data_IF_650125664285
#
_entry.id   IF_650125664285
#
_cell.length_a   1.000
_cell.length_b   1.000
_cell.length_c   1.000
_cell.angle_alpha   90.00
_cell.angle_beta   90.00
_cell.angle_gamma   90.00
#
_symmetry.space_group_name_H-M   'P 1'
#
loop_
_entity.id
_entity.type
_entity.pdbx_description
1 polymer ?
#
# COMPACT_ATOMS: atom_id res chain seq x y z
N UNK A 1 7.32 8.67 -17.06
CA UNK A 1 7.73 8.30 -15.86
C UNK A 1 8.15 9.77 -15.05
N UNK A 2 7.02 10.62 -14.39
CA UNK A 2 7.48 11.65 -13.39
C UNK A 2 8.12 11.62 -12.50
N UNK A 3 9.54 12.30 -12.82
CA UNK A 3 10.67 12.68 -12.32
C UNK A 3 10.87 12.53 -10.78
N UNK A 4 12.03 12.66 -10.48
CA UNK A 4 12.62 11.70 -9.56
C UNK A 4 12.75 13.19 -8.05
N UNK A 5 11.93 14.22 -8.80
CA UNK A 5 12.00 14.75 -6.98
C UNK A 5 10.27 15.03 -6.65
N UNK A 6 8.94 14.55 -7.04
CA UNK A 6 8.08 13.72 -6.58
C UNK A 6 8.05 12.60 -5.34
N UNK A 7 9.28 12.08 -5.33
CA UNK A 7 9.93 10.96 -4.36
C UNK A 7 10.07 11.12 -3.21
N UNK A 8 10.87 12.93 -3.30
CA UNK A 8 11.86 13.01 -2.01
C UNK A 8 10.93 13.18 -1.00
N UNK A 9 9.57 13.42 -1.19
CA UNK A 9 8.30 13.58 0.21
C UNK A 9 7.82 12.14 -0.35
N UNK A 10 7.74 11.78 0.96
CA UNK A 10 6.77 10.64 1.66
C UNK A 10 5.36 10.64 0.75
N UNK A 11 4.62 9.56 0.67
CA UNK A 11 3.06 9.90 0.92
C UNK A 11 2.12 10.45 2.13
N UNK A 12 2.87 9.80 3.18
CA UNK A 12 2.77 10.29 4.72
C UNK A 12 2.87 11.41 4.85
N UNK A 13 4.10 12.32 4.18
CA UNK A 13 4.42 13.86 4.68
C UNK A 13 2.99 14.46 3.92
N UNK A 14 2.56 14.30 2.70
CA UNK A 14 1.23 15.04 2.10
C UNK A 14 0.16 14.89 2.76
N UNK A 15 0.30 14.19 3.62
CA UNK A 15 -1.33 13.91 4.61
C UNK A 15 -1.50 15.46 5.25
N UNK A 16 -2.50 16.17 5.73
CA UNK A 16 -2.89 17.24 6.73
C UNK A 16 -2.26 16.76 7.83
N UNK A 17 -2.23 15.72 8.40
CA UNK A 17 -1.76 15.03 9.43
C UNK A 17 -0.89 14.08 9.33
N UNK A 18 0.58 14.07 9.00
CA UNK A 18 1.27 12.99 9.20
C UNK A 18 1.07 11.92 10.31
N UNK A 19 1.21 12.22 11.44
CA UNK A 19 1.42 11.47 12.46
C UNK A 19 -0.68 10.32 12.65
N UNK A 20 -1.36 10.95 11.78
CA UNK A 20 -2.77 10.22 11.89
C UNK A 20 -2.23 9.51 10.53
N UNK A 21 -1.63 9.34 9.98
CA UNK A 21 -1.35 8.29 8.72
C UNK A 21 -1.67 6.72 9.41
N UNK A 22 -2.23 5.84 8.22
CA UNK A 22 -2.50 5.95 7.43
C UNK A 22 -4.76 7.00 7.73
N UNK A 23 -4.93 6.95 8.51
CA UNK A 23 -6.56 7.79 8.53
C UNK A 23 -6.58 9.01 8.18
N UNK A 24 -5.66 9.87 8.24
CA UNK A 24 -5.50 11.22 7.90
C UNK A 24 -5.97 11.68 6.57
N UNK A 25 -5.99 12.95 6.35
CA UNK A 25 -7.18 13.44 5.19
C UNK A 25 -5.99 13.82 4.17
N UNK A 26 -6.04 13.76 2.91
CA UNK A 26 -5.09 14.10 2.10
C UNK A 26 -5.57 14.94 0.43
N UNK A 27 -5.85 16.39 1.06
CA UNK A 27 -6.59 17.02 -0.04
C UNK A 27 -5.18 17.55 -1.25
N UNK A 28 -5.59 17.46 -2.40
CA UNK A 28 -4.94 17.97 -3.87
C UNK A 28 -3.77 17.03 -4.17
N UNK A 29 -3.39 15.87 -3.71
CA UNK A 29 -2.56 14.71 -4.31
C UNK A 29 -3.03 12.81 -4.52
N UNK A 30 -4.01 13.14 -5.32
CA UNK A 30 -4.20 12.00 -5.62
C UNK A 30 -3.47 10.68 -5.38
N UNK A 31 -2.09 10.69 -6.22
CA UNK A 31 -0.96 9.64 -5.85
C UNK A 31 -1.19 8.95 -4.40
N UNK A 32 -1.13 10.09 -3.52
CA UNK A 32 -1.02 10.02 -2.18
C UNK A 32 -2.13 9.42 -1.95
N UNK A 33 -3.44 9.50 -2.22
CA UNK A 33 -4.78 9.15 -1.69
C UNK A 33 -4.51 7.35 -1.79
N UNK A 34 -4.23 7.22 -3.37
CA UNK A 34 -4.31 5.73 -3.76
C UNK A 34 -3.30 5.29 -3.09
N UNK A 35 -1.80 5.50 -2.22
CA UNK A 35 -0.91 4.71 -1.22
C UNK A 35 -1.63 4.98 0.10
N UNK A 36 -2.28 5.38 0.48
CA UNK A 36 -2.92 5.68 1.22
C UNK A 36 -3.83 4.05 1.81
N UNK A 37 -4.75 4.62 0.74
CA UNK A 37 -5.92 3.63 -0.04
C UNK A 37 -5.14 1.93 0.17
N UNK A 38 -4.12 1.93 -0.09
CA UNK A 38 -3.51 1.01 -0.37
C UNK A 38 -3.05 0.29 1.23
N UNK A 39 -2.81 1.30 1.82
CA UNK A 39 -2.11 1.08 3.12
C UNK A 39 -3.09 0.38 4.19
N UNK A 40 -4.30 1.29 4.06
CA UNK A 40 -5.57 0.71 4.87
C UNK A 40 -6.07 -0.61 4.12
N UNK A 41 -6.50 -0.90 3.27
CA UNK A 41 -6.31 -2.27 2.63
C UNK A 41 -5.31 -3.61 3.29
N UNK A 42 -3.82 -3.32 2.90
CA UNK A 42 -3.25 -4.21 3.50
C UNK A 42 -3.20 -4.38 4.97
N UNK A 43 -3.40 -3.15 5.68
CA UNK A 43 -3.19 -3.17 7.12
C UNK A 43 -4.34 -3.96 7.81
N UNK A 44 -5.85 -3.82 6.88
CA UNK A 44 -7.39 -4.77 7.25
C UNK A 44 -7.01 -6.02 6.64
N UNK A 45 -6.08 -6.01 5.41
CA UNK A 45 -6.29 -7.63 5.02
C UNK A 45 -5.24 -8.69 6.20
N UNK A 46 -4.20 -7.97 6.58
CA UNK A 46 -3.05 -8.82 7.40
C UNK A 46 -3.81 -9.14 8.99
N UNK A 47 -4.68 -7.99 9.48
CA UNK A 47 -5.91 -8.07 10.43
C UNK A 47 -6.23 -9.33 10.43
N UNK A 48 -7.33 -9.16 9.67
CA UNK A 48 -8.64 -10.05 9.51
C UNK A 48 -7.92 -11.50 8.62
N UNK A 49 -6.58 -11.93 8.15
CA UNK A 49 -6.01 -12.88 8.25
C UNK A 49 -5.00 -13.23 9.35
N UNK A 50 -4.93 -13.05 10.24
CA UNK A 50 -3.90 -13.01 11.33
C UNK A 50 -2.47 -12.82 11.22
N UNK A 51 -2.34 -12.08 9.74
CA UNK A 51 -0.77 -12.23 9.33
C UNK A 51 -0.02 -11.61 10.27
N UNK A 52 1.43 -11.66 10.61
CA UNK A 52 2.43 -11.29 10.46
C UNK A 52 2.92 -10.96 9.67
N UNK A 53 3.32 -9.42 9.60
CA UNK A 53 4.40 -8.74 8.68
C UNK A 53 5.18 -9.87 7.94
N UNK A 54 5.97 -11.17 8.82
CA UNK A 54 6.82 -11.92 8.24
C UNK A 54 6.16 -12.95 7.61
N UNK A 55 4.87 -13.00 7.81
CA UNK A 55 4.20 -14.47 7.24
C UNK A 55 3.95 -13.64 5.87
N UNK A 56 3.46 -12.82 5.79
CA UNK A 56 3.00 -11.79 4.84
C UNK A 56 3.97 -11.50 3.85
N UNK A 57 5.39 -11.00 3.88
CA UNK A 57 6.59 -11.51 3.45
C UNK A 57 6.80 -12.55 2.78
N UNK A 58 6.66 -13.48 3.18
CA UNK A 58 6.80 -15.09 2.54
C UNK A 58 5.72 -15.59 2.06
N UNK A 59 4.69 -15.20 1.83
CA UNK A 59 3.20 -15.45 1.14
C UNK A 59 3.42 -14.80 -0.05
N UNK A 60 3.80 -13.09 -0.30
CA UNK A 60 3.77 -12.48 -0.69
C UNK A 60 5.15 -12.48 -2.42
N UNK A 61 6.65 -12.60 -1.36
CA UNK A 61 7.35 -12.33 -1.94
C UNK A 61 7.80 -10.68 -1.66
N UNK A 62 7.21 -10.32 -1.27
CA UNK A 62 7.67 -8.85 -0.98
C UNK A 62 8.07 -8.54 0.73
N UNK A 63 9.79 -7.98 0.13
CA UNK A 63 10.52 -7.85 1.02
C UNK A 63 9.37 -7.10 2.84
N UNK A 64 9.61 -7.55 3.43
CA UNK A 64 9.12 -7.27 5.25
C UNK A 64 9.50 -5.76 5.22
N UNK A 65 10.50 -4.99 4.68
CA UNK A 65 10.61 -3.45 5.18
C UNK A 65 9.59 -2.68 4.18
N UNK A 66 9.50 -3.27 2.78
CA UNK A 66 8.53 -2.35 1.93
C UNK A 66 7.04 -2.55 2.25
N UNK A 67 6.64 -3.95 3.05
CA UNK A 67 5.38 -3.99 3.49
C UNK A 67 5.28 -3.07 4.82
N UNK A 68 6.03 -2.93 5.56
CA UNK A 68 6.32 -1.75 6.63
C UNK A 68 6.23 -0.12 6.19
N UNK A 69 7.48 0.05 4.98
CA UNK A 69 7.39 1.15 4.26
C UNK A 69 6.12 1.92 3.68
N UNK A 70 5.18 0.68 3.42
CA UNK A 70 3.76 1.01 2.70
C UNK A 70 2.74 1.51 3.67
N UNK A 71 2.75 0.59 4.35
CA UNK A 71 1.85 0.94 5.81
C UNK A 71 1.64 1.93 6.64
N UNK A 72 3.09 2.94 6.90
CA UNK A 72 3.70 3.81 7.26
C UNK A 72 3.80 4.81 6.52
N UNK A 73 3.11 4.55 4.94
CA UNK A 73 3.10 5.59 4.25
C UNK A 73 4.73 6.34 3.52
N UNK A 74 5.81 6.02 4.06
CA UNK A 74 7.33 6.28 3.63
C UNK A 74 7.76 5.88 2.20
N UNK A 75 7.31 5.05 1.76
CA UNK A 75 7.61 4.88 0.43
C UNK A 75 6.25 4.59 -0.66
N UNK A 76 6.97 5.10 -1.97
CA UNK A 76 6.03 4.95 -3.55
C UNK A 76 6.14 3.51 -3.84
N UNK A 77 4.97 2.38 -3.38
CA UNK A 77 5.01 1.32 -4.05
C UNK A 77 5.17 1.41 -5.33
N UNK A 78 5.36 -0.07 -5.93
CA UNK A 78 5.87 0.49 -7.77
C UNK A 78 4.52 -0.59 -7.83
N UNK A 79 4.61 -0.95 -9.42
CA UNK A 79 2.85 -2.25 -9.79
C UNK A 79 3.34 -3.78 -9.34
N UNK A 80 4.91 -3.92 -9.32
CA UNK A 80 5.46 -5.01 -9.18
C UNK A 80 4.98 -5.21 -7.41
N UNK A 81 5.25 -4.50 -6.65
CA UNK A 81 4.77 -4.61 -5.12
C UNK A 81 3.34 -4.78 -5.02
N UNK A 82 2.80 -4.13 -5.30
CA UNK A 82 1.24 -4.12 -5.35
C UNK A 82 1.06 -5.20 -5.83
N UNK A 83 1.01 -5.94 -7.17
CA UNK A 83 0.58 -7.21 -7.72
C UNK A 83 1.24 -8.66 -7.01
N UNK A 84 2.37 -8.75 -6.69
CA UNK A 84 2.83 -9.66 -6.07
C UNK A 84 1.91 -9.53 -4.91
N UNK A 85 1.67 -8.15 -3.89
CA UNK A 85 1.05 -8.19 -2.55
C UNK A 85 -0.83 -8.83 -2.86
N UNK A 86 -1.19 -8.56 -3.84
CA UNK A 86 -2.62 -8.83 -4.50
C UNK A 86 -2.55 -10.50 -4.31
N UNK A 87 -1.33 -11.05 -5.61
CA UNK A 87 -1.67 -12.17 -5.87
C UNK A 87 -1.39 -13.12 -4.46
N UNK A 88 -0.27 -12.79 -3.69
CA UNK A 88 0.48 -13.65 -2.06
C UNK A 88 -1.03 -13.88 -1.59
N UNK A 89 -1.46 -12.43 -0.74
CA UNK A 89 -2.76 -12.46 -0.51
C UNK A 89 -4.11 -13.15 -0.65
N UNK A 90 -4.47 -13.32 -1.89
CA UNK A 90 -5.23 -13.78 -2.77
C UNK A 90 -6.53 -12.65 -2.43
N UNK A 91 -6.39 -10.80 -2.68
CA UNK A 91 -7.46 -9.78 -2.24
C UNK A 91 -6.68 -8.88 -3.72
N UNK A 92 -7.71 -8.04 -4.20
CA UNK A 92 -7.74 -6.67 -4.38
C UNK A 92 -7.28 -5.97 -3.79
N UNK A 93 -6.10 -5.23 -3.64
CA UNK A 93 -5.61 -4.27 -2.66
C UNK A 93 -6.18 -2.69 -4.00
N UNK A 94 -5.60 -2.72 -5.05
CA UNK A 94 -5.97 -1.46 -5.91
C UNK A 94 -7.43 -1.10 -5.09
N UNK A 95 -7.31 0.81 -4.88
CA UNK A 95 -9.20 1.48 -4.68
C UNK A 95 -9.77 0.92 -6.21
N UNK A 96 -10.82 0.43 -5.85
CA UNK A 96 -12.37 0.69 -6.80
C UNK A 96 -11.91 -1.02 -7.93
N UNK A 97 -11.28 -1.71 -7.40
CA UNK A 97 -11.11 -2.80 -8.03
C UNK A 97 -12.24 -3.66 -7.22
N UNK A 98 -12.75 -4.42 -8.34
CA UNK A 98 -13.89 -5.35 -7.17
C UNK A 98 -13.43 -6.64 -7.34
N UNK A 99 -13.15 -7.22 -5.81
CA UNK A 99 -12.80 -8.27 -5.65
C UNK A 99 -12.88 -10.00 -6.28
N UNK A 100 -12.28 -10.70 -6.85
CA UNK A 100 -12.44 -11.82 -6.30
C UNK A 100 -10.73 -12.31 -6.27
N UNK A 101 -9.56 -11.10 -5.90
CA UNK A 101 -8.12 -10.56 -6.82
C UNK A 101 -8.69 -10.66 -8.43
N UNK A 102 -7.74 -9.46 -9.14
CA UNK A 102 -8.31 -9.25 -10.23
C UNK A 102 -7.86 -10.45 -11.48
N UNK A 103 -8.82 -10.89 -12.01
CA UNK A 103 -8.79 -12.33 -12.23
C UNK A 103 -8.11 -13.03 -13.07
N UNK A 104 -7.73 -12.49 -14.22
CA UNK A 104 -6.75 -13.06 -14.63
C UNK A 104 -6.24 -11.89 -15.82
N UNK A 105 -6.16 -10.73 -15.19
CA UNK A 105 -4.81 -9.13 -15.61
C UNK A 105 -3.50 -9.48 -15.81
#
# INVERSE_FOLDING_TARGET
MPGGTQRSTTPRDLAADPDAWPHATVLGHPQARVVQALARALGARLEEQGLSLRQAAALTGVNRQAIVNLLGGISWPDVVTVSLLEDGLGVALWPGAASPASTEC
#
